data_IF_806871357888
#
_entry.id   IF_806871357888
#
_cell.length_a   1.000
_cell.length_b   1.000
_cell.length_c   1.000
_cell.angle_alpha   90.00
_cell.angle_beta   90.00
_cell.angle_gamma   90.00
#
_symmetry.space_group_name_H-M   'P 1'
#
loop_
_entity.id
_entity.type
_entity.pdbx_description
1 polymer ?
#
# COMPACT_ATOMS: atom_id res chain seq x y z
N UNK A 1 -5.39 1.34 -5.72
CA UNK A 1 -4.16 0.59 -5.12
C UNK A 1 -3.57 0.01 -6.40
N UNK A 2 -2.55 1.05 -6.28
CA UNK A 2 -0.83 0.90 -7.60
C UNK A 2 -0.25 -0.15 -7.23
N UNK A 3 -0.45 -0.86 -7.89
CA UNK A 3 1.33 -2.04 -7.57
C UNK A 3 2.34 -1.96 -8.62
N UNK A 4 3.00 -1.32 -7.64
CA UNK A 4 4.59 -1.30 -8.25
C UNK A 4 5.48 -2.29 -8.04
N UNK A 5 6.04 -2.90 -9.66
CA UNK A 5 6.91 -3.66 -9.02
C UNK A 5 8.85 -3.36 -9.39
N UNK A 6 9.69 -4.04 -9.14
CA UNK A 6 11.08 -3.76 -9.64
C UNK A 6 10.76 -3.91 -11.43
N UNK A 7 10.09 -5.04 -11.69
CA UNK A 7 10.05 -5.63 -13.04
C UNK A 7 9.33 -4.13 -13.71
N UNK A 8 8.96 -3.49 -13.30
CA UNK A 8 8.01 -2.47 -13.96
C UNK A 8 8.83 -1.30 -14.76
N UNK A 9 9.42 -1.43 -14.04
CA UNK A 9 10.39 0.49 -14.14
C UNK A 9 11.47 -0.56 -15.71
N UNK A 10 11.59 -1.45 -15.56
CA UNK A 10 12.25 -2.11 -16.59
C UNK A 10 11.93 -2.70 -18.26
N UNK A 11 10.58 -2.82 -18.37
CA UNK A 11 9.41 -3.25 -18.98
C UNK A 11 9.21 -2.03 -20.10
N UNK A 12 9.91 -1.46 -20.95
CA UNK A 12 9.82 0.12 -21.75
C UNK A 12 8.82 -0.07 -22.65
N UNK A 13 7.79 -0.70 -22.35
CA UNK A 13 7.01 -0.95 -23.33
C UNK A 13 5.10 -1.30 -22.77
N UNK A 14 4.96 -1.01 -21.78
CA UNK A 14 3.67 -1.98 -21.21
C UNK A 14 2.58 -0.50 -21.52
N UNK A 15 1.49 -0.99 -21.43
CA UNK A 15 0.41 0.05 -21.96
C UNK A 15 -0.15 0.93 -20.46
N UNK A 16 0.34 0.45 -19.57
CA UNK A 16 0.36 0.89 -18.21
C UNK A 16 1.19 1.77 -17.72
N UNK A 17 2.37 2.78 -18.36
CA UNK A 17 2.93 3.40 -18.02
C UNK A 17 2.35 4.74 -17.88
N UNK A 18 1.48 5.13 -19.25
CA UNK A 18 0.59 6.31 -18.73
C UNK A 18 0.03 6.34 -17.60
N UNK A 19 -0.85 5.04 -17.09
CA UNK A 19 -1.89 5.08 -15.87
C UNK A 19 -0.65 5.26 -14.53
N UNK A 20 0.42 4.82 -14.79
CA UNK A 20 1.07 4.84 -13.26
C UNK A 20 1.47 6.60 -13.53
N UNK A 21 2.06 6.94 -14.67
CA UNK A 21 2.77 8.14 -14.66
C UNK A 21 1.70 9.15 -14.07
N UNK A 22 0.23 9.13 -14.75
CA UNK A 22 -0.92 9.55 -13.50
C UNK A 22 -1.16 9.42 -12.47
N UNK A 23 -0.99 8.02 -12.70
CA UNK A 23 -1.30 7.53 -10.81
C UNK A 23 -0.63 7.91 -9.91
N UNK A 24 0.70 8.73 -10.70
CA UNK A 24 2.12 9.57 -9.31
C UNK A 24 1.84 10.59 -9.43
N UNK A 25 1.31 11.45 -10.50
CA UNK A 25 1.21 12.93 -10.69
C UNK A 25 -0.25 13.30 -9.36
N UNK A 26 -1.16 12.09 -9.70
CA UNK A 26 -2.69 12.44 -8.99
C UNK A 26 -1.94 11.85 -7.18
N UNK A 27 -1.04 11.01 -6.77
CA UNK A 27 -0.92 11.14 -5.62
C UNK A 27 0.37 12.15 -5.20
N UNK A 28 1.19 12.68 -5.82
CA UNK A 28 2.28 13.14 -5.14
C UNK A 28 1.84 14.29 -5.36
N UNK A 29 0.98 15.10 -6.36
CA UNK A 29 0.99 16.81 -6.52
C UNK A 29 -0.31 16.83 -6.23
N UNK A 30 -1.43 16.19 -7.00
CA UNK A 30 -2.54 16.16 -6.12
C UNK A 30 -3.53 15.92 -4.68
N UNK A 31 -2.54 15.21 -4.52
CA UNK A 31 -2.77 14.28 -3.49
C UNK A 31 -4.18 14.06 -2.92
N UNK A 32 -4.95 13.71 -4.13
CA UNK A 32 -6.38 12.86 -3.84
C UNK A 32 -6.26 11.56 -4.01
N UNK A 33 -5.27 10.63 -4.36
CA UNK A 33 -5.09 9.66 -4.40
C UNK A 33 -3.86 9.03 -2.96
N UNK A 34 -4.78 8.12 -2.46
CA UNK A 34 -3.99 7.89 -1.31
C UNK A 34 -3.09 6.67 -1.47
N UNK A 35 -1.87 6.33 -0.95
CA UNK A 35 -0.97 5.66 -1.71
C UNK A 35 0.07 4.80 -0.69
N UNK A 36 0.24 3.79 -0.90
CA UNK A 36 1.13 3.21 -0.08
C UNK A 36 2.34 2.00 -1.05
N UNK A 37 3.21 2.66 0.06
CA UNK A 37 5.09 2.15 -0.41
C UNK A 37 5.07 0.78 0.62
N UNK A 38 4.95 -0.38 -0.59
CA UNK A 38 5.47 -1.86 -0.06
C UNK A 38 7.00 -1.87 -0.62
N UNK A 39 7.99 -2.42 0.34
CA UNK A 39 9.10 -2.90 0.14
C UNK A 39 8.86 -4.55 -0.13
N UNK A 40 8.95 -4.87 -0.87
CA UNK A 40 8.84 -6.57 -0.90
C UNK A 40 10.38 -7.42 -0.47
N UNK A 41 10.93 -7.03 -1.36
CA UNK A 41 12.74 -7.23 -0.97
C UNK A 41 13.89 -5.68 -0.33
N UNK A 42 14.78 -6.60 0.08
CA UNK A 42 15.31 -5.85 0.50
C UNK A 42 16.83 -4.98 -0.01
N UNK A 43 16.21 -3.47 -0.62
CA UNK A 43 16.20 -2.36 -1.50
C UNK A 43 17.74 -2.15 -0.57
N UNK A 44 19.10 -2.40 -1.39
CA UNK A 44 20.21 -1.93 -0.79
C UNK A 44 20.69 -0.55 -2.01
N UNK A 45 20.11 -0.70 -3.25
CA UNK A 45 20.26 0.49 -4.11
C UNK A 45 19.02 1.44 -4.56
N UNK A 46 19.05 2.31 -4.52
CA UNK A 46 17.70 3.31 -4.64
C UNK A 46 17.92 4.29 -6.46
N UNK A 47 19.28 3.64 -6.39
CA UNK A 47 19.56 4.41 -7.72
C UNK A 47 19.00 4.60 -9.12
N UNK A 48 18.40 3.30 -8.82
CA UNK A 48 17.48 2.65 -10.46
C UNK A 48 16.13 2.85 -10.09
N UNK A 49 15.46 3.23 -9.13
CA UNK A 49 14.16 3.98 -8.81
C UNK A 49 13.96 5.74 -9.36
N UNK A 50 12.73 5.66 -10.01
CA UNK A 50 12.66 7.01 -10.08
C UNK A 50 12.63 7.96 -9.25
N UNK A 51 12.76 9.78 -9.22
CA UNK A 51 12.56 10.51 -8.16
C UNK A 51 11.57 10.31 -8.10
N UNK A 52 10.09 10.25 -8.77
CA UNK A 52 8.82 10.09 -8.13
C UNK A 52 8.93 9.02 -6.78
N UNK A 53 9.40 7.57 -6.92
CA UNK A 53 9.24 6.99 -5.80
C UNK A 53 10.29 7.20 -4.77
N UNK A 54 11.54 7.73 -5.22
CA UNK A 54 12.24 8.38 -4.12
C UNK A 54 11.96 8.94 -2.90
N UNK A 55 11.28 10.05 -3.49
CA UNK A 55 9.84 11.02 -2.84
C UNK A 55 8.97 10.87 -2.16
N UNK A 56 8.00 9.91 -2.73
CA UNK A 56 6.83 9.13 -2.02
C UNK A 56 7.79 8.68 -0.85
N UNK A 57 8.97 8.04 -0.99
CA UNK A 57 9.73 7.02 0.41
C UNK A 57 9.67 8.29 1.17
N UNK A 58 10.38 9.40 0.82
CA UNK A 58 11.25 10.25 1.89
C UNK A 58 9.68 10.91 2.38
N UNK A 59 8.06 11.39 1.66
CA UNK A 59 7.33 11.69 2.33
C UNK A 59 6.70 11.45 3.20
N UNK A 60 6.68 9.58 3.03
CA UNK A 60 6.09 8.75 4.23
C UNK A 60 6.26 7.54 4.49
N UNK A 61 7.46 7.48 4.08
CA UNK A 61 8.16 5.84 4.33
C UNK A 61 7.74 5.08 3.58
N UNK A 62 8.68 3.63 3.56
CA UNK A 62 8.05 2.53 2.93
C UNK A 62 7.61 1.44 3.87
N UNK A 63 6.96 0.59 3.58
CA UNK A 63 6.33 -0.51 4.67
C UNK A 63 7.42 -1.95 4.09
N UNK A 64 8.24 -2.09 5.12
CA UNK A 64 9.67 -3.09 4.95
C UNK A 64 8.80 -4.60 5.31
N UNK A 65 8.18 -5.15 3.67
CA UNK A 65 7.46 -6.91 4.12
C UNK A 65 9.09 -7.59 4.56
N UNK A 66 10.10 -7.18 4.28
CA UNK A 66 11.43 -8.60 3.86
C UNK A 66 11.65 -8.53 5.09
N UNK A 67 11.37 -7.42 6.38
CA UNK A 67 12.26 -7.75 7.63
C UNK A 67 11.26 -8.37 8.17
N UNK A 68 9.91 -8.58 8.29
CA UNK A 68 8.79 -9.24 8.56
C UNK A 68 8.77 -10.76 8.59
N UNK A 69 9.09 -10.83 6.87
CA UNK A 69 10.03 -11.84 6.74
C UNK A 69 11.09 -13.04 7.24
N UNK A 70 11.94 -12.03 7.37
CA UNK A 70 13.21 -12.47 8.45
C UNK A 70 12.93 -12.68 9.84
N UNK A 71 11.94 -11.75 10.45
CA UNK A 71 11.54 -12.69 11.98
C UNK A 71 10.82 -13.62 12.30
N UNK A 72 10.35 -14.03 11.12
CA UNK A 72 9.85 -15.47 11.37
C UNK A 72 10.60 -16.75 10.95
N UNK A 73 10.81 -17.61 11.89
CA UNK A 73 11.51 -18.58 11.73
C UNK A 73 11.62 -20.00 10.85
N UNK A 74 10.39 -19.64 9.50
CA UNK A 74 10.00 -20.26 8.80
C UNK A 74 9.94 -19.65 7.17
N UNK A 75 10.71 -18.55 7.20
CA UNK A 75 10.29 -17.66 5.66
C UNK A 75 9.31 -16.81 5.84
N UNK A 76 9.08 -16.35 4.82
CA UNK A 76 7.94 -15.17 4.61
C UNK A 76 6.73 -15.57 4.68
N UNK A 77 6.19 -15.71 6.10
CA UNK A 77 4.84 -16.04 6.31
C UNK A 77 3.65 -15.12 5.63
N UNK A 78 2.95 -15.08 4.92
CA UNK A 78 1.70 -14.95 4.38
C UNK A 78 0.61 -14.46 5.06
N UNK A 79 1.23 -14.70 6.38
CA UNK A 79 -0.37 -14.96 7.50
C UNK A 79 -0.91 -13.31 7.73
N UNK A 80 -2.21 -13.67 7.21
CA UNK A 80 -2.99 -12.16 7.31
C UNK A 80 -3.44 -11.11 8.59
N UNK A 81 -2.85 -11.92 9.76
CA UNK A 81 -2.71 -11.61 11.27
C UNK A 81 -1.44 -10.97 11.65
N UNK A 82 -0.37 -10.85 10.75
CA UNK A 82 0.91 -10.31 11.02
C UNK A 82 0.87 -9.23 10.91
N UNK A 83 1.66 -8.13 11.71
CA UNK A 83 2.12 -6.83 11.82
C UNK A 83 1.96 -6.46 10.93
N UNK A 84 2.55 -6.79 9.81
CA UNK A 84 2.91 -5.91 8.72
C UNK A 84 1.25 -5.91 8.19
N UNK A 85 0.39 -7.13 7.78
CA UNK A 85 -0.89 -6.52 7.23
C UNK A 85 -1.89 -5.85 7.78
N UNK A 86 -1.94 -5.60 9.40
CA UNK A 86 -2.37 -4.89 10.36
C UNK A 86 -1.94 -3.66 9.85
N UNK A 87 -0.59 -3.40 9.43
CA UNK A 87 0.42 -2.00 9.44
C UNK A 87 -0.23 -1.26 7.90
N UNK A 88 -0.92 -2.31 6.78
CA UNK A 88 -0.93 -2.29 5.39
C UNK A 88 -2.59 -1.66 5.14
N UNK A 89 -3.29 -2.60 6.39
CA UNK A 89 -5.18 -1.99 6.53
C UNK A 89 -5.07 -0.61 7.26
N UNK A 90 -4.64 -0.21 8.23
CA UNK A 90 -4.32 0.65 8.79
C UNK A 90 -4.08 1.90 7.81
N UNK A 91 -2.87 1.69 7.06
CA UNK A 91 -3.35 2.63 6.37
C UNK A 91 -3.60 2.77 4.52
N UNK A 92 -4.19 1.41 4.48
CA UNK A 92 -5.41 1.50 3.57
C UNK A 92 -6.95 2.75 3.52
N UNK A 93 -6.93 3.36 2.89
CA UNK A 93 -8.17 4.09 2.93
C UNK A 93 -9.04 3.48 3.32
N UNK A 94 -9.73 3.27 4.41
CA UNK A 94 -11.29 2.76 4.89
C UNK A 94 -12.51 3.45 3.50
N UNK A 95 -12.69 2.84 2.70
CA UNK A 95 -13.80 3.40 2.09
C UNK A 95 -15.04 4.40 3.36
N UNK A 96 -15.00 5.37 3.40
CA UNK A 96 -16.18 5.85 3.68
C UNK A 96 -17.06 5.60 3.57
N UNK A 97 -18.22 4.94 3.72
CA UNK A 97 -19.44 4.64 3.37
C UNK A 97 -19.67 5.60 4.21
N UNK A 98 -20.23 6.80 3.54
CA UNK A 98 -20.86 7.98 3.86
C UNK A 98 -21.86 7.43 5.00
N UNK A 99 -21.64 8.12 6.17
CA UNK A 99 -22.05 7.93 7.32
C UNK A 99 -23.69 8.06 7.85
N UNK A 100 -24.24 8.68 6.32
CA UNK A 100 -25.80 9.26 5.92
C UNK A 100 -26.21 7.80 5.42
N UNK A 101 -25.74 7.40 5.10
CA UNK A 101 -26.52 5.61 4.61
C UNK A 101 -26.94 4.70 5.28
N UNK A 102 -26.35 5.14 7.03
CA UNK A 102 -26.52 4.48 8.19
C UNK A 102 -28.04 4.98 9.00
N UNK A 103 -29.06 3.82 8.43
CA UNK A 103 -30.28 3.95 9.34
C UNK A 103 -29.76 4.47 10.60
N UNK A 104 -30.48 5.78 11.24
CA UNK A 104 -30.29 6.24 12.42
C UNK A 104 -31.34 5.59 13.63
N UNK A 105 -31.93 4.61 13.38
CA UNK A 105 -32.15 3.83 14.47
C UNK A 105 -32.33 2.41 14.44
N UNK A 106 -31.36 1.52 15.12
CA UNK A 106 -31.22 -0.02 14.71
C UNK A 106 -30.50 -0.41 15.67
N UNK A 107 -30.92 -0.36 17.10
CA UNK A 107 -30.27 -1.37 18.15
C UNK A 107 -29.56 -2.91 17.46
N UNK A 108 -28.73 -3.42 17.33
CA UNK A 108 -28.40 -4.58 17.66
C UNK A 108 -27.86 -4.71 18.93
N UNK A 109 -28.65 -5.35 19.69
CA UNK A 109 -28.57 -6.05 20.53
C UNK A 109 -27.14 -7.65 20.81
N UNK A 110 -26.36 -7.48 21.10
CA UNK A 110 -25.73 -8.71 21.67
C UNK A 110 -26.93 -9.69 21.65
N UNK A 111 -26.54 -11.20 20.91
CA UNK A 111 -26.99 -12.33 21.62
C UNK A 111 -26.21 -13.41 20.73
N UNK A 112 -25.07 -14.61 21.69
CA UNK A 112 -24.63 -15.24 21.67
C UNK A 112 -25.69 -16.47 21.55
N UNK A 113 -25.52 -17.82 21.06
CA UNK A 113 -25.38 -19.12 21.91
C UNK A 113 -23.63 -19.77 22.01
#
# INVERSE_FOLDING_TARGET
MLLYTASTFSELGSPLRFEQEIGMHVALVEGTLQVILVELEEVTDYSLFPESVLHLKSKQGALQWWKTARETTGGPQICPSSRFWKQVRYRMPVKSTPVSSLPKHGCWMFNGP
#
